data_IF_869211269396
#
_entry.id   IF_869211269396
#
_cell.length_a   1.000
_cell.length_b   1.000
_cell.length_c   1.000
_cell.angle_alpha   90.00
_cell.angle_beta   90.00
_cell.angle_gamma   90.00
#
_symmetry.space_group_name_H-M   'P 1'
#
loop_
_entity.id
_entity.type
_entity.pdbx_description
1 polymer ?
#
# COMPACT_ATOMS: atom_id res chain seq x y z
N UNK A 1 -0.73 17.43 28.75
CA UNK A 1 -0.85 18.18 27.57
C UNK A 1 -1.80 17.87 26.72
N UNK A 2 -2.60 18.53 25.99
CA UNK A 2 -3.35 18.07 24.75
C UNK A 2 -2.18 17.62 23.42
N UNK A 3 -2.54 16.47 23.09
CA UNK A 3 -1.50 15.61 21.97
C UNK A 3 -2.16 16.58 20.68
N UNK A 4 -1.98 17.09 19.86
CA UNK A 4 -2.64 18.15 18.37
C UNK A 4 -2.90 16.74 17.60
N UNK A 5 -4.43 17.27 17.22
CA UNK A 5 -4.61 15.96 16.31
C UNK A 5 -3.81 15.83 15.13
N UNK A 6 -3.75 14.87 15.16
CA UNK A 6 -2.76 14.82 13.49
C UNK A 6 -3.12 14.81 12.47
N UNK A 7 -2.43 15.42 11.57
CA UNK A 7 -2.23 15.76 10.18
C UNK A 7 -2.64 14.47 8.84
N UNK A 8 -3.52 14.30 8.43
CA UNK A 8 -3.70 13.03 7.87
C UNK A 8 -3.66 12.93 6.59
N UNK A 9 -3.04 12.28 6.20
CA UNK A 9 -2.71 12.09 4.33
C UNK A 9 -4.37 12.19 3.50
N UNK A 10 -4.25 12.95 2.77
CA UNK A 10 -5.20 12.40 1.78
C UNK A 10 -5.37 11.17 0.58
N UNK A 11 -6.13 10.73 0.12
CA UNK A 11 -6.52 9.63 -0.44
C UNK A 11 -6.25 10.31 -2.03
N UNK A 12 -5.52 9.53 -2.65
CA UNK A 12 -5.79 9.80 -4.41
C UNK A 12 -7.14 9.68 -4.91
N UNK A 13 -7.24 10.90 -5.54
CA UNK A 13 -8.61 10.60 -5.87
C UNK A 13 -8.26 9.13 -7.34
N UNK A 14 -9.47 8.90 -7.33
CA UNK A 14 -9.39 7.62 -8.08
C UNK A 14 -9.90 8.10 -9.83
N UNK A 15 -9.56 7.21 -10.62
CA UNK A 15 -9.03 8.37 -11.85
C UNK A 15 -10.40 7.73 -12.75
N UNK A 16 -11.03 8.93 -13.53
CA UNK A 16 -11.94 8.35 -14.32
C UNK A 16 -11.77 6.95 -15.01
N UNK A 17 -12.79 6.12 -15.65
CA UNK A 17 -12.92 4.48 -16.31
C UNK A 17 -13.37 3.68 -16.06
N UNK A 18 -13.47 2.75 -16.89
CA UNK A 18 -14.18 1.27 -16.68
C UNK A 18 -13.20 0.60 -16.14
N UNK A 19 -13.77 0.29 -14.67
CA UNK A 19 -12.85 -0.93 -14.40
C UNK A 19 -12.95 -2.10 -14.62
N UNK A 20 -14.04 -2.71 -15.57
CA UNK A 20 -13.94 -3.97 -16.55
C UNK A 20 -13.17 -3.93 -17.45
N UNK A 21 -12.46 -2.52 -18.12
CA UNK A 21 -11.77 -2.32 -19.34
C UNK A 21 -10.45 -2.77 -18.46
N UNK A 22 -9.58 -3.72 -19.40
CA UNK A 22 -7.83 -3.76 -18.58
C UNK A 22 -6.94 -2.85 -18.65
N UNK A 23 -6.85 -1.79 -19.40
CA UNK A 23 -6.16 -0.90 -19.35
C UNK A 23 -6.92 0.35 -18.24
N UNK A 24 -8.08 0.64 -18.51
CA UNK A 24 -8.43 1.75 -17.20
C UNK A 24 -8.49 0.93 -15.48
N UNK A 25 -8.60 -0.33 -15.85
CA UNK A 25 -8.32 -0.91 -14.37
C UNK A 25 -7.38 -1.19 -13.94
N UNK A 26 -6.42 -0.70 -14.70
CA UNK A 26 -4.76 -0.85 -14.29
C UNK A 26 -4.52 0.34 -13.03
N UNK A 27 -4.72 1.86 -13.73
CA UNK A 27 -4.55 2.99 -12.78
C UNK A 27 -5.65 2.64 -11.66
N UNK A 28 -7.47 2.25 -11.68
CA UNK A 28 -7.90 2.17 -10.71
C UNK A 28 -7.67 1.34 -9.46
N UNK A 29 -6.93 0.08 -10.24
CA UNK A 29 -6.65 -0.89 -9.08
C UNK A 29 -5.41 -0.37 -7.98
N UNK A 30 -4.76 0.25 -9.00
CA UNK A 30 -3.49 0.76 -7.94
C UNK A 30 -4.07 1.81 -7.09
N UNK A 31 -4.91 2.83 -7.81
CA UNK A 31 -4.83 4.06 -6.66
C UNK A 31 -5.52 3.54 -5.48
N UNK A 32 -6.75 2.38 -5.89
CA UNK A 32 -7.38 1.65 -4.65
C UNK A 32 -6.63 0.36 -3.66
N UNK A 33 -5.21 0.59 -4.02
CA UNK A 33 -4.10 -0.20 -2.91
C UNK A 33 -3.73 0.77 -2.64
N UNK A 34 -3.03 1.72 -3.01
CA UNK A 34 -2.76 2.74 -2.59
C UNK A 34 -3.24 3.99 -1.86
N UNK A 35 -4.45 3.59 -2.22
CA UNK A 35 -5.55 4.22 -0.89
C UNK A 35 -5.45 3.44 0.15
N UNK A 36 -5.21 1.67 0.08
CA UNK A 36 -5.59 0.99 1.43
C UNK A 36 -4.52 1.74 2.04
N UNK A 37 -2.97 1.68 1.50
CA UNK A 37 -1.85 1.74 2.64
C UNK A 37 -2.01 3.33 2.78
N UNK A 38 -2.51 4.53 2.21
CA UNK A 38 -2.33 5.65 2.79
C UNK A 38 -3.55 5.82 4.41
N UNK A 39 -4.64 4.71 4.07
CA UNK A 39 -5.43 4.59 4.98
C UNK A 39 -5.15 3.60 6.51
N UNK A 40 -4.03 3.15 5.74
CA UNK A 40 -3.62 2.26 7.03
C UNK A 40 -2.33 3.01 7.77
N UNK A 41 -1.61 3.84 7.12
CA UNK A 41 -0.76 5.10 7.46
C UNK A 41 -1.93 6.32 8.66
N UNK A 42 -2.79 6.40 7.89
CA UNK A 42 -3.24 7.24 8.84
C UNK A 42 -4.26 6.90 10.08
N UNK A 43 -4.25 5.51 9.86
CA UNK A 43 -4.90 4.83 10.90
C UNK A 43 -3.67 4.76 12.11
N UNK A 44 -2.39 4.45 11.76
CA UNK A 44 -1.31 4.17 12.59
C UNK A 44 -1.31 6.08 13.18
N UNK A 45 -1.09 6.87 12.64
CA UNK A 45 -1.31 8.17 13.10
C UNK A 45 -2.53 8.51 13.85
N UNK A 46 -3.72 7.92 13.72
CA UNK A 46 -4.77 8.16 14.80
C UNK A 46 -5.08 7.47 15.82
N UNK A 47 -4.74 6.54 15.91
CA UNK A 47 -5.21 5.50 17.08
C UNK A 47 -3.11 5.28 17.88
N UNK A 48 -2.05 5.79 17.62
CA UNK A 48 -1.20 6.11 18.44
C UNK A 48 -1.13 6.91 19.46
N UNK A 49 -2.32 7.72 19.15
CA UNK A 49 -2.75 8.69 20.81
C UNK A 49 -3.90 7.89 21.88
N UNK A 50 -4.31 6.79 21.19
CA UNK A 50 -5.51 6.23 22.07
C UNK A 50 -5.16 4.76 22.67
N UNK A 51 -3.61 4.61 22.58
CA UNK A 51 -3.13 3.44 22.84
C UNK A 51 -2.51 3.66 24.62
N UNK A 52 -1.75 2.58 25.45
CA UNK A 52 -1.96 3.19 26.37
C UNK A 52 -1.05 1.95 26.75
N UNK A 53 0.68 1.83 27.06
CA UNK A 53 1.21 0.78 27.29
C UNK A 53 0.59 -0.01 28.27
N UNK A 54 0.99 -1.75 27.46
CA UNK A 54 0.82 -2.84 28.29
C UNK A 54 -0.43 -3.01 28.72
N UNK A 55 -0.96 -2.77 28.08
CA UNK A 55 -2.76 -3.04 27.51
C UNK A 55 -3.05 -3.74 26.02
N UNK A 56 -4.01 -4.23 26.54
CA UNK A 56 -4.04 -5.69 25.25
C UNK A 56 -4.31 -4.26 23.51
N UNK A 57 -5.26 -3.58 23.29
CA UNK A 57 -5.17 -2.48 22.77
C UNK A 57 -3.84 -2.11 22.13
N UNK A 58 -3.06 -1.99 22.78
CA UNK A 58 -1.59 -1.33 22.48
C UNK A 58 -0.65 -2.47 21.81
N UNK A 59 -1.21 -3.90 22.12
CA UNK A 59 -0.15 -5.09 21.78
C UNK A 59 -0.73 -4.92 20.10
N UNK A 60 -1.96 -5.08 19.96
CA UNK A 60 -2.56 -4.66 18.61
C UNK A 60 -2.49 -3.93 18.10
N UNK A 61 -2.67 -2.50 18.18
CA UNK A 61 -2.29 -1.57 17.54
C UNK A 61 -0.69 -2.00 17.01
N UNK A 62 0.06 -2.34 17.57
CA UNK A 62 1.90 -2.46 17.06
C UNK A 62 1.47 -3.77 16.14
N UNK A 63 1.01 -4.47 16.38
CA UNK A 63 0.71 -5.67 15.40
C UNK A 63 -0.05 -5.48 14.28
N UNK A 64 -1.38 -4.20 14.50
CA UNK A 64 -1.77 -3.81 13.14
C UNK A 64 -0.78 -3.01 12.20
N UNK A 65 0.27 -1.97 12.76
CA UNK A 65 1.00 -1.32 12.41
C UNK A 65 2.16 -2.43 11.88
N UNK A 66 2.09 -3.59 12.68
CA UNK A 66 3.71 -4.27 11.71
C UNK A 66 2.60 -4.70 9.88
N UNK A 67 1.35 -4.89 10.36
CA UNK A 67 0.77 -5.49 8.93
C UNK A 67 0.72 -4.50 8.01
N UNK A 68 0.71 -3.21 8.26
CA UNK A 68 0.64 -2.27 7.52
C UNK A 68 2.08 -2.18 6.73
N UNK A 69 3.15 -2.39 7.93
CA UNK A 69 4.24 -2.62 6.69
C UNK A 69 4.88 -3.71 6.07
N UNK A 70 4.06 -4.89 6.11
CA UNK A 70 3.96 -5.97 5.42
C UNK A 70 3.35 -5.83 4.17
N UNK A 71 2.35 -4.87 4.43
CA UNK A 71 1.44 -5.02 3.06
C UNK A 71 2.15 -3.80 2.51
N UNK A 72 2.87 -2.93 3.02
CA UNK A 72 3.89 -1.85 2.17
C UNK A 72 5.04 -2.47 1.11
N UNK A 73 5.14 -3.57 2.02
CA UNK A 73 6.65 -4.62 1.16
C UNK A 73 5.71 -5.45 0.16
N UNK A 74 4.85 -5.80 1.19
CA UNK A 74 4.17 -7.04 -0.11
C UNK A 74 3.87 -6.29 -1.93
N UNK A 75 3.15 -5.08 -1.36
CA UNK A 75 2.87 -3.74 -2.37
C UNK A 75 3.94 -3.87 -3.77
N UNK A 76 5.44 -3.00 -2.85
CA UNK A 76 6.57 -2.43 -3.82
C UNK A 76 7.26 -3.93 -4.36
N UNK A 77 7.49 -4.85 -3.47
CA UNK A 77 8.49 -6.26 -4.30
C UNK A 77 7.50 -6.84 -5.53
N UNK A 78 6.41 -6.95 -5.25
CA UNK A 78 5.13 -7.14 -6.47
C UNK A 78 5.75 -6.28 -7.53
N UNK A 79 5.78 -5.01 -7.66
CA UNK A 79 5.93 -3.59 -8.46
C UNK A 79 7.61 -4.11 -9.07
N UNK A 80 8.07 -4.17 -8.80
CA UNK A 80 9.33 -4.65 -8.45
C UNK A 80 9.96 -5.75 -9.17
N UNK A 81 8.91 -6.64 -8.93
CA UNK A 81 9.41 -8.51 -9.60
C UNK A 81 8.87 -8.70 -11.06
N UNK A 82 7.93 -8.04 -10.66
CA UNK A 82 6.79 -8.46 -11.75
C UNK A 82 6.41 -7.49 -12.62
N UNK A 83 5.79 -6.49 -12.29
CA UNK A 83 5.06 -5.59 -12.83
C UNK A 83 5.61 -4.31 -12.88
N UNK A 84 6.79 -3.83 -12.86
CA UNK A 84 7.88 -2.91 -13.90
C UNK A 84 8.38 -3.67 -14.73
N UNK A 85 9.12 -4.68 -14.29
CA UNK A 85 9.71 -5.31 -15.65
C UNK A 85 9.04 -6.29 -16.83
N UNK A 86 7.35 -5.95 -16.66
CA UNK A 86 6.45 -6.26 -17.27
C UNK A 86 6.46 -4.77 -18.26
N UNK A 87 6.12 -3.81 -17.68
CA UNK A 87 5.82 -2.71 -18.31
C UNK A 87 7.08 -2.62 -19.44
N UNK A 88 8.30 -2.73 -18.60
CA UNK A 88 9.51 -2.08 -19.31
C UNK A 88 9.85 -3.08 -20.25
N UNK A 89 8.97 -4.44 -20.86
CA UNK A 89 9.58 -5.23 -21.62
C UNK A 89 9.09 -4.52 -22.83
N UNK A 90 7.76 -3.81 -22.52
CA UNK A 90 7.24 -3.29 -23.90
C UNK A 90 7.03 -1.67 -23.97
N UNK A 91 7.09 -0.79 -23.13
CA UNK A 91 7.49 0.61 -22.92
C UNK A 91 8.70 1.13 -23.08
N UNK A 92 9.96 0.10 -22.86
CA UNK A 92 11.52 0.10 -23.06
C UNK A 92 12.24 0.24 -21.73
N UNK A 93 12.81 -0.43 -21.72
CA UNK A 93 13.95 -0.23 -20.82
C UNK A 93 14.24 0.94 -19.63
N UNK A 94 14.09 0.96 -18.76
CA UNK A 94 14.32 2.18 -17.56
C UNK A 94 13.23 3.07 -17.78
N UNK A 95 12.36 2.46 -18.35
CA UNK A 95 10.99 3.67 -18.16
C UNK A 95 10.40 3.70 -16.78
N UNK A 96 10.49 2.48 -16.19
CA UNK A 96 10.21 2.41 -14.25
C UNK A 96 11.24 2.69 -13.66
N UNK A 97 12.50 3.49 -14.22
CA UNK A 97 13.67 3.54 -13.27
C UNK A 97 13.16 5.20 -12.29
N UNK A 98 12.33 5.83 -12.61
CA UNK A 98 11.83 6.88 -11.74
C UNK A 98 11.61 6.72 -10.40
N UNK A 99 9.88 5.69 -11.16
CA UNK A 99 9.32 4.57 -9.64
C UNK A 99 10.28 4.12 -8.68
N UNK A 100 11.08 3.23 -9.12
CA UNK A 100 12.11 2.57 -8.49
C UNK A 100 13.18 3.54 -7.61
N UNK A 101 13.53 4.82 -8.43
CA UNK A 101 14.14 5.76 -7.73
C UNK A 101 13.42 6.36 -6.20
N UNK A 102 12.28 6.84 -6.33
CA UNK A 102 11.39 6.81 -5.54
C UNK A 102 11.03 5.82 -4.16
N UNK A 103 11.00 4.42 -4.80
CA UNK A 103 10.65 3.61 -3.70
C UNK A 103 12.07 3.62 -2.54
N UNK A 104 13.20 3.80 -3.33
CA UNK A 104 14.46 4.29 -2.26
C UNK A 104 14.21 5.37 -1.43
N UNK A 105 13.64 6.39 -1.78
CA UNK A 105 13.39 7.54 -0.59
C UNK A 105 12.84 7.20 0.31
N UNK A 106 12.05 6.22 0.74
CA UNK A 106 11.60 6.03 1.88
C UNK A 106 12.18 4.81 2.42
N UNK A 107 13.30 3.66 1.33
CA UNK A 107 13.51 2.63 1.81
C UNK A 107 14.06 2.90 3.15
N UNK A 108 15.13 3.09 3.54
CA UNK A 108 15.85 3.13 4.73
C UNK A 108 14.37 4.64 6.34
N UNK A 109 14.25 5.07 6.20
CA UNK A 109 12.88 5.92 6.62
C UNK A 109 11.79 4.67 6.84
N UNK A 110 11.19 3.70 6.19
CA UNK A 110 10.65 2.84 6.21
C UNK A 110 11.62 1.30 7.39
N UNK A 111 13.06 1.51 7.07
CA UNK A 111 13.28 0.33 7.75
C UNK A 111 13.77 0.94 9.08
N UNK A 112 13.90 2.10 9.47
CA UNK A 112 14.54 2.77 10.80
C UNK A 112 12.99 2.62 11.69
N UNK A 113 11.08 2.50 11.12
CA UNK A 113 10.44 2.63 11.92
C UNK A 113 9.53 1.30 11.66
N UNK A 114 10.31 0.48 10.97
CA UNK A 114 10.64 -1.20 10.98
C UNK A 114 11.49 -1.73 12.51
N UNK A 115 12.43 -0.96 12.87
CA UNK A 115 13.69 -1.03 13.56
C UNK A 115 12.68 -0.56 15.28
N UNK A 116 12.48 0.29 15.27
CA UNK A 116 11.21 1.16 16.56
C UNK A 116 10.23 -0.03 16.67
N UNK A 117 9.54 -0.35 16.19
CA UNK A 117 8.27 -0.95 16.29
C UNK A 117 8.56 -2.61 16.46
N UNK A 118 9.81 -3.23 16.14
CA UNK A 118 10.28 -4.34 16.66
C UNK A 118 10.95 -3.97 17.80
N UNK A 119 11.40 -3.15 18.28
CA UNK A 119 11.76 -3.14 19.65
C UNK A 119 10.77 -2.04 20.42
N UNK A 120 9.66 -1.80 20.09
CA UNK A 120 8.44 -1.38 21.37
C UNK A 120 7.82 -3.16 21.37
N UNK A 121 7.14 -3.83 20.29
CA UNK A 121 6.97 -5.06 20.35
C UNK A 121 7.67 -6.21 21.27
N UNK A 122 9.17 -6.01 21.79
CA UNK A 122 10.31 -6.63 21.96
C UNK A 122 10.10 -6.25 23.55
N UNK A 123 9.39 -4.87 23.61
CA UNK A 123 10.04 -4.22 25.39
C UNK A 123 11.18 -3.83 25.20
N UNK A 124 12.26 -3.76 24.11
CA UNK A 124 13.41 -2.70 24.16
C UNK A 124 13.39 -1.45 24.55
N UNK A 125 12.24 -0.88 23.66
CA UNK A 125 12.25 0.81 23.54
C UNK A 125 11.21 0.94 24.64
N UNK A 126 10.98 2.15 25.08
CA UNK A 126 9.30 3.12 25.91
C UNK A 126 8.44 3.40 24.71
N UNK A 127 7.41 3.35 25.44
CA UNK A 127 6.21 4.22 24.28
C UNK A 127 6.35 5.58 24.30
N UNK A 128 6.70 6.35 23.46
CA UNK A 128 6.69 7.78 22.95
C UNK A 128 5.68 7.79 21.73
N UNK A 129 4.77 8.25 22.08
CA UNK A 129 3.87 8.77 21.03
C UNK A 129 4.44 9.64 19.88
N UNK A 130 5.08 10.88 20.22
CA UNK A 130 6.21 11.76 19.60
C UNK A 130 6.67 11.37 18.95
N UNK A 131 7.55 10.67 19.18
CA UNK A 131 8.94 10.20 18.08
C UNK A 131 8.18 8.57 17.23
N UNK A 132 6.63 7.66 17.75
CA UNK A 132 6.58 7.11 17.13
C UNK A 132 5.40 7.56 15.62
N UNK A 133 4.96 8.91 16.06
CA UNK A 133 4.37 9.73 15.07
C UNK A 133 5.60 10.43 14.06
N UNK A 134 6.60 11.02 14.43
CA UNK A 134 7.76 11.64 14.08
C UNK A 134 8.29 10.55 12.94
N UNK A 135 8.43 9.31 13.42
CA UNK A 135 9.05 8.26 12.51
C UNK A 135 8.37 7.80 11.38
N UNK A 136 7.01 7.93 11.76
CA UNK A 136 5.93 7.70 10.87
C UNK A 136 5.83 8.68 9.47
N UNK A 137 6.24 9.70 9.83
CA UNK A 137 6.15 11.12 9.00
C UNK A 137 6.82 11.04 7.58
N UNK A 138 8.28 10.25 8.85
CA UNK A 138 9.78 10.42 7.66
C UNK A 138 9.42 9.56 6.67
N UNK A 139 9.01 8.28 6.51
CA UNK A 139 8.81 7.36 5.57
C UNK A 139 7.11 7.74 4.67
N UNK A 140 6.43 7.72 5.42
CA UNK A 140 5.04 8.51 4.84
C UNK A 140 5.11 9.42 4.21
N UNK A 141 5.62 10.46 4.51
CA UNK A 141 5.85 11.65 3.24
C UNK A 141 6.16 11.04 1.92
N UNK A 142 7.89 10.73 1.73
CA UNK A 142 7.93 10.08 0.62
C UNK A 142 7.16 8.71 -0.06
N UNK A 143 6.55 8.10 0.74
CA UNK A 143 5.91 7.31 -0.09
C UNK A 143 4.52 7.69 -0.66
N UNK A 144 3.73 8.83 0.12
CA UNK A 144 2.36 9.48 -0.39
C UNK A 144 2.72 10.13 -1.71
N UNK A 145 3.96 10.80 -1.86
CA UNK A 145 4.13 11.40 -3.16
C UNK A 145 4.42 10.39 -4.08
N UNK A 146 5.58 9.22 -3.85
CA UNK A 146 5.36 7.82 -5.24
C UNK A 146 4.29 7.83 -4.96
N UNK A 147 3.51 7.01 -4.23
CA UNK A 147 1.78 6.45 -4.64
C UNK A 147 1.17 7.44 -5.52
N UNK A 148 1.26 8.98 -5.44
CA UNK A 148 0.46 9.69 -6.24
C UNK A 148 1.24 9.68 -8.02
N UNK A 149 2.43 9.91 -7.43
CA UNK A 149 3.46 10.04 -8.79
C UNK A 149 3.08 8.79 -9.75
N UNK A 150 3.23 7.64 -9.21
CA UNK A 150 3.65 6.17 -9.90
C UNK A 150 1.93 6.58 -10.72
N UNK A 151 0.87 6.70 -10.50
CA UNK A 151 -0.36 6.53 -11.01
C UNK A 151 -0.31 7.34 -12.98
N UNK A 152 0.71 8.26 -13.05
CA UNK A 152 1.03 8.80 -14.21
C UNK A 152 1.60 7.67 -14.88
N UNK A 153 2.61 7.15 -14.34
CA UNK A 153 3.07 5.80 -15.61
C UNK A 153 2.36 4.60 -16.14
N UNK A 154 1.12 4.34 -15.62
CA UNK A 154 0.54 3.49 -15.71
C UNK A 154 -0.66 3.91 -16.62
N UNK A 155 -1.42 5.14 -16.94
CA UNK A 155 -2.43 5.46 -17.29
C UNK A 155 -2.97 4.79 -18.46
N UNK A 156 -4.35 4.82 -19.25
CA UNK A 156 -4.97 3.79 -19.91
C UNK A 156 -3.72 4.15 -21.28
N UNK A 157 -3.37 5.91 -21.72
CA UNK A 157 -3.33 6.16 -23.18
C UNK A 157 -1.39 5.90 -23.05
N UNK A 158 -1.30 5.65 -22.25
CA UNK A 158 0.26 5.20 -21.92
C UNK A 158 0.56 3.59 -22.24
N UNK A 159 0.03 2.97 -21.70
CA UNK A 159 -0.28 1.46 -21.77
C UNK A 159 -0.85 1.19 -23.34
N UNK A 160 -1.84 1.44 -23.65
CA UNK A 160 -2.62 1.18 -25.11
C UNK A 160 -1.71 1.70 -26.11
N UNK A 161 -0.46 2.37 -25.92
CA UNK A 161 0.31 2.75 -27.43
C UNK A 161 1.40 2.29 -27.69
N UNK A 162 1.66 0.83 -26.77
CA UNK A 162 2.66 -0.05 -26.72
C UNK A 162 2.31 -1.68 -26.32
N UNK A 163 1.09 -2.04 -25.53
CA UNK A 163 0.95 -3.07 -25.36
C UNK A 163 -0.58 -3.66 -25.76
N UNK A 164 -0.48 -4.80 -26.21
CA UNK A 164 -1.98 -5.43 -26.54
C UNK A 164 -2.63 -5.57 -25.96
N UNK A 165 -3.88 -5.57 -25.98
CA UNK A 165 -4.81 -6.27 -24.99
C UNK A 165 -4.71 -7.56 -24.13
N UNK A 166 -4.74 -8.48 -25.41
CA UNK A 166 -4.55 -9.72 -25.27
C UNK A 166 -2.93 -9.81 -24.09
N UNK A 167 -2.32 -9.19 -24.53
CA UNK A 167 -1.04 -9.18 -23.59
C UNK A 167 -1.02 -9.09 -21.82
N UNK A 168 -1.96 -7.90 -21.71
CA UNK A 168 -2.26 -6.98 -20.81
C UNK A 168 -3.28 -8.05 -20.16
N UNK A 169 -4.25 -8.64 -20.38
CA UNK A 169 -5.09 -9.86 -19.73
C UNK A 169 -4.27 -10.78 -19.71
N UNK A 170 -3.10 -11.21 -20.66
CA UNK A 170 -2.48 -12.75 -20.10
C UNK A 170 -2.05 -12.12 -18.63
N UNK A 171 -0.69 -11.02 -18.65
CA UNK A 171 -0.03 -10.78 -17.13
C UNK A 171 -1.33 -10.70 -16.03
N UNK A 172 -2.34 -10.20 -16.48
CA UNK A 172 -3.53 -10.13 -15.21
C UNK A 172 -4.16 -11.47 -14.20
N UNK A 173 -3.70 -12.79 -15.88
CA UNK A 173 -4.25 -13.45 -14.92
C UNK A 173 -3.03 -14.21 -14.44
N UNK A 174 -1.64 -13.87 -14.80
CA UNK A 174 -0.07 -14.23 -14.36
C UNK A 174 -0.64 -13.72 -12.87
N UNK A 175 -0.80 -12.55 -12.57
CA UNK A 175 -0.98 -11.45 -11.53
C UNK A 175 -2.04 -12.29 -10.28
N UNK A 176 -3.12 -12.36 -10.63
CA UNK A 176 -4.06 -13.53 -10.53
C UNK A 176 -4.45 -14.61 -9.50
N UNK A 177 -3.20 -15.68 -10.25
CA UNK A 177 -2.58 -16.59 -10.03
C UNK A 177 -1.43 -16.78 -9.19
N UNK A 178 -0.51 -15.07 -8.72
CA UNK A 178 0.03 -14.96 -7.98
C UNK A 178 -0.35 -15.08 -6.21
N UNK A 179 -1.10 -13.82 -6.83
CA UNK A 179 -2.16 -13.14 -5.57
C UNK A 179 -2.75 -14.54 -4.83
N UNK A 180 -3.31 -15.27 -6.02
CA UNK A 180 -4.30 -16.32 -5.12
C UNK A 180 -2.83 -17.50 -4.27
N UNK A 181 -1.55 -17.36 -4.86
CA UNK A 181 -0.51 -18.22 -3.69
C UNK A 181 0.01 -17.83 -2.87
N UNK A 182 -0.19 -16.07 -2.76
CA UNK A 182 0.86 -15.57 -2.06
C UNK A 182 0.13 -14.55 -1.04
N UNK A 183 -1.37 -14.78 -0.96
CA UNK A 183 -2.25 -14.22 -0.07
C UNK A 183 -2.41 -15.01 1.26
N UNK A 184 -2.37 -14.29 2.38
CA UNK A 184 -2.99 -15.40 3.39
C UNK A 184 -4.99 -14.46 3.51
N UNK A 185 -4.96 -15.95 3.84
CA UNK A 185 -6.61 -15.88 3.68
C UNK A 185 -7.04 -15.32 5.17
N UNK A 186 -6.42 -15.18 6.16
CA UNK A 186 -6.71 -14.33 7.24
C UNK A 186 -6.52 -13.08 7.57
N UNK A 187 -5.07 -12.89 7.27
CA UNK A 187 -4.54 -11.59 7.72
C UNK A 187 -4.78 -10.00 6.07
N UNK A 188 -4.90 -11.12 5.11
CA UNK A 188 -5.45 -9.89 3.89
C UNK A 188 -6.82 -9.23 3.75
N UNK A 189 -8.02 -10.42 4.08
CA UNK A 189 -9.09 -10.01 4.07
C UNK A 189 -9.20 -9.09 5.07
N UNK A 190 -8.54 -9.04 6.77
CA UNK A 190 -8.49 -8.32 7.54
C UNK A 190 -8.42 -6.69 7.10
N UNK A 191 -7.01 -7.01 6.85
CA UNK A 191 -6.13 -5.09 6.12
C UNK A 191 -7.32 -4.57 5.11
N UNK A 192 -8.25 -5.54 4.39
CA UNK A 192 -8.77 -5.02 3.52
C UNK A 192 -10.65 -4.57 3.95
N UNK A 193 -11.19 -5.24 4.91
CA UNK A 193 -12.16 -4.75 5.63
C UNK A 193 -12.17 -3.42 6.21
N UNK A 194 -10.57 -3.13 6.77
CA UNK A 194 -10.05 -1.87 8.05
C UNK A 194 -10.35 -0.75 7.16
N UNK A 195 -9.50 -1.12 5.75
CA UNK A 195 -8.60 0.21 5.16
C UNK A 195 -9.23 0.12 3.91
N UNK A 196 -9.66 -0.50 3.05
CA UNK A 196 -11.08 -0.83 1.83
C UNK A 196 -11.73 0.00 1.57
N UNK A 197 -11.74 0.48 0.25
CA UNK A 197 -12.98 1.76 0.07
C UNK A 197 -14.18 0.89 -0.63
N UNK A 198 -14.89 0.24 0.35
CA UNK A 198 -16.00 -0.50 0.25
C UNK A 198 -17.52 1.05 -0.41
N UNK A 199 -17.18 2.12 -1.12
CA UNK A 199 -18.06 2.63 -1.58
C UNK A 199 -17.49 2.70 -3.48
N UNK A 200 -16.63 2.99 -3.81
CA UNK A 200 -15.72 3.31 -5.05
C UNK A 200 -15.12 1.34 -5.22
N UNK A 201 -14.86 1.15 -4.79
CA UNK A 201 -13.64 -0.47 -4.81
C UNK A 201 -14.60 -1.53 -4.24
N UNK A 202 -15.80 -1.64 -4.17
CA UNK A 202 -16.61 -3.04 -3.42
C UNK A 202 -15.85 -4.05 -4.22
N UNK A 203 -15.88 -4.30 -5.57
CA UNK A 203 -15.32 -5.12 -6.15
C UNK A 203 -14.18 -5.38 -6.41
N UNK A 204 -12.97 -4.76 -5.81
CA UNK A 204 -11.61 -5.01 -5.42
C UNK A 204 -11.12 -4.93 -3.97
N UNK A 205 -10.27 -6.06 -3.28
CA UNK A 205 -9.82 -7.01 -4.22
C UNK A 205 -11.16 -8.15 -4.02
N UNK A 206 -11.32 -9.08 -5.40
CA UNK A 206 -12.55 -9.89 -4.87
C UNK A 206 -11.99 -10.76 -3.80
N UNK A 207 -12.83 -10.39 -2.57
CA UNK A 207 -12.85 -11.07 -1.63
C UNK A 207 -13.76 -12.39 -1.49
N UNK A 208 -13.53 -13.81 -1.19
CA UNK A 208 -14.58 -14.56 -1.07
C UNK A 208 -15.48 -14.32 -0.45
N UNK A 209 -16.43 -14.80 -1.08
CA UNK A 209 -18.09 -14.61 -0.22
C UNK A 209 -18.16 -15.38 1.20
N UNK A 210 -18.68 -15.31 1.88
CA UNK A 210 -18.59 -15.93 2.93
C UNK A 210 -19.36 -17.43 2.68
N UNK A 211 -18.73 -18.40 3.81
CA UNK A 211 -18.25 -20.12 3.49
C UNK A 211 -19.85 -20.12 3.95
N UNK A 212 -20.82 -20.38 3.61
CA UNK A 212 -21.46 -20.89 3.48
C UNK A 212 -21.88 -22.51 4.31
#
# INVERSE_FOLDING_TARGET
MSLSTPELFHCIPIPAGDHQDVFDRQSIRMVLTHNIIIRGVNSMFYYSGQVEPGTPSYESFLTYSNEILVNIHKHHLLEEERYFPFLESYLGAGTMSGNLEEHETFREPLALFETLLNDLRSHKAAWDVETFRKSIRNFANPLKAHLSEEIDTIRPVILQAKIAREQLEAFEMELKAYFASNSSLFKDPQLLFVNGDGVNGAWFPPVPGPIS
#
